data_IF_324453382582
#
_entry.id   IF_324453382582
#
_cell.length_a   1.000
_cell.length_b   1.000
_cell.length_c   1.000
_cell.angle_alpha   90.00
_cell.angle_beta   90.00
_cell.angle_gamma   90.00
#
_symmetry.space_group_name_H-M   'P 1'
#
loop_
_entity.id
_entity.type
_entity.pdbx_description
1 polymer ?
#
# COMPACT_ATOMS: atom_id res chain seq x y z
N UNK A 1 -22.14 -7.31 9.98
CA UNK A 1 -22.43 -9.09 9.74
C UNK A 1 -23.42 -9.42 10.65
N UNK A 2 -24.42 -9.87 10.01
CA UNK A 2 -25.48 -10.58 10.76
C UNK A 2 -25.33 -12.01 10.38
N UNK A 3 -24.46 -12.80 11.33
CA UNK A 3 -24.40 -13.98 11.09
C UNK A 3 -24.87 -14.96 12.22
N UNK A 4 -25.53 -15.85 12.12
CA UNK A 4 -26.15 -16.54 13.03
C UNK A 4 -25.29 -17.35 14.28
N UNK A 5 -25.18 -17.97 15.30
CA UNK A 5 -24.38 -18.77 16.26
C UNK A 5 -23.40 -19.61 15.64
N UNK A 6 -23.76 -20.21 15.35
CA UNK A 6 -23.24 -21.30 14.14
C UNK A 6 -22.27 -20.98 13.14
N UNK A 7 -22.59 -20.25 12.57
CA UNK A 7 -21.75 -18.90 11.74
C UNK A 7 -20.24 -18.72 12.49
N UNK A 8 -21.21 -17.75 13.81
CA UNK A 8 -19.89 -17.24 14.58
C UNK A 8 -18.71 -18.29 14.75
N UNK A 9 -19.54 -19.64 15.45
CA UNK A 9 -18.73 -20.41 15.92
C UNK A 9 -17.65 -20.81 14.96
N UNK A 10 -18.23 -21.30 14.00
CA UNK A 10 -17.20 -21.31 12.81
C UNK A 10 -16.03 -20.38 12.37
N UNK A 11 -16.34 -19.31 12.02
CA UNK A 11 -15.44 -18.05 11.99
C UNK A 11 -14.18 -17.92 13.22
N UNK A 12 -15.05 -17.99 14.50
CA UNK A 12 -14.06 -17.99 15.75
C UNK A 12 -13.35 -19.34 15.44
N UNK A 13 -13.84 -20.79 15.07
CA UNK A 13 -12.84 -21.53 14.95
C UNK A 13 -11.42 -21.28 14.16
N UNK A 14 -11.57 -20.49 12.83
CA UNK A 14 -10.93 -19.76 11.72
C UNK A 14 -9.84 -18.94 12.80
N UNK A 15 -10.57 -18.43 13.72
CA UNK A 15 -9.38 -17.63 14.24
C UNK A 15 -8.75 -18.45 15.62
N UNK A 16 -9.13 -18.72 15.93
CA UNK A 16 -8.12 -19.88 17.16
C UNK A 16 -7.60 -20.93 16.62
N UNK A 17 -8.42 -21.59 15.65
CA UNK A 17 -7.38 -23.24 15.51
C UNK A 17 -6.44 -22.96 14.12
N UNK A 18 -6.99 -22.05 13.27
CA UNK A 18 -5.77 -21.69 12.08
C UNK A 18 -5.01 -20.27 12.08
N UNK A 19 -5.75 -19.77 12.71
CA UNK A 19 -4.88 -18.54 13.43
C UNK A 19 -4.92 -17.37 11.95
N UNK A 20 -5.71 -17.40 11.36
CA UNK A 20 -6.99 -16.93 10.41
C UNK A 20 -6.81 -15.16 10.69
N UNK A 21 -6.15 -14.35 10.44
CA UNK A 21 -6.29 -12.92 10.90
C UNK A 21 -7.71 -12.16 10.65
N UNK A 22 -7.94 -11.45 12.07
CA UNK A 22 -9.32 -11.06 12.34
C UNK A 22 -10.29 -10.15 11.11
N UNK A 23 -9.22 -9.81 10.16
CA UNK A 23 -9.34 -8.87 9.29
C UNK A 23 -9.90 -9.33 8.21
N UNK A 24 -9.48 -10.71 8.04
CA UNK A 24 -10.21 -11.17 7.13
C UNK A 24 -11.18 -11.87 7.24
N UNK A 25 -11.34 -12.13 8.62
CA UNK A 25 -12.45 -12.98 8.91
C UNK A 25 -13.33 -11.66 8.81
N UNK A 26 -13.83 -10.57 9.20
CA UNK A 26 -14.38 -9.63 8.83
C UNK A 26 -14.79 -8.68 7.61
N UNK A 27 -13.82 -9.01 7.31
CA UNK A 27 -13.55 -8.65 5.67
C UNK A 27 -13.06 -7.71 5.36
N UNK A 28 -12.55 -6.44 6.78
CA UNK A 28 -12.59 -5.14 6.97
C UNK A 28 -11.35 -5.24 7.70
N UNK A 29 -10.44 -3.62 7.66
CA UNK A 29 -9.47 -3.21 8.56
C UNK A 29 -9.53 -1.87 8.74
N UNK A 30 -9.56 -1.42 10.02
CA UNK A 30 -9.60 -0.02 9.97
C UNK A 30 -7.93 1.26 10.32
N UNK A 31 -8.07 1.46 9.13
CA UNK A 31 -6.46 2.25 9.11
C UNK A 31 -7.03 3.88 9.10
N UNK A 32 -6.18 4.32 9.87
CA UNK A 32 -6.91 5.99 10.27
C UNK A 32 -7.99 6.54 10.32
N UNK A 33 -8.73 7.25 9.34
CA UNK A 33 -9.58 7.58 9.46
C UNK A 33 -10.65 6.77 8.57
N UNK A 34 -10.28 5.67 7.80
CA UNK A 34 -10.47 4.72 6.89
C UNK A 34 -10.75 3.40 7.22
N UNK A 35 -12.06 2.77 6.68
CA UNK A 35 -12.18 1.08 6.95
C UNK A 35 -11.61 0.63 5.71
N UNK A 36 -10.71 -0.16 5.80
CA UNK A 36 -10.29 -0.31 4.31
C UNK A 36 -10.93 -2.13 4.02
N UNK A 37 -11.52 -2.35 3.13
CA UNK A 37 -11.99 -3.95 2.88
C UNK A 37 -10.39 -4.33 2.60
N UNK A 38 -10.19 -5.78 3.24
CA UNK A 38 -9.38 -6.61 3.10
C UNK A 38 -9.53 -8.09 2.78
N UNK A 39 -8.89 -8.63 1.81
CA UNK A 39 -9.42 -10.10 2.09
C UNK A 39 -8.02 -11.17 1.45
N UNK A 40 -7.77 -12.35 1.81
CA UNK A 40 -6.93 -13.40 1.69
C UNK A 40 -6.16 -12.75 -0.03
N UNK A 41 -4.84 -12.95 0.36
CA UNK A 41 -3.79 -12.25 -1.24
C UNK A 41 -3.82 -10.70 -0.76
N UNK A 42 -4.09 -10.02 -0.19
CA UNK A 42 -3.65 -8.69 0.14
C UNK A 42 -3.20 -8.45 1.80
N UNK A 43 -1.98 -7.52 1.45
CA UNK A 43 -1.63 -6.96 2.90
C UNK A 43 -2.34 -6.37 3.75
N UNK A 44 -2.59 -6.99 5.07
CA UNK A 44 -3.41 -5.79 6.11
C UNK A 44 -3.02 -4.91 6.16
N UNK A 45 -3.51 -3.68 6.05
CA UNK A 45 -2.48 -2.18 6.23
C UNK A 45 -2.39 -2.01 7.94
N UNK A 46 -0.85 -1.74 7.58
CA UNK A 46 -0.56 -1.59 9.14
C UNK A 46 -0.35 0.19 9.38
N UNK A 47 -0.75 0.70 10.80
CA UNK A 47 -0.83 2.02 11.46
C UNK A 47 0.44 2.62 11.11
N UNK A 48 1.37 1.60 11.34
CA UNK A 48 3.01 2.02 11.00
C UNK A 48 3.13 2.94 9.86
N UNK A 49 2.59 2.66 8.51
CA UNK A 49 2.25 2.96 7.06
C UNK A 49 1.23 4.13 6.93
N UNK A 50 0.59 4.50 8.13
CA UNK A 50 0.22 5.94 8.03
C UNK A 50 1.00 7.07 8.04
N UNK A 51 2.38 6.88 8.97
CA UNK A 51 3.25 8.27 8.50
C UNK A 51 3.03 8.86 7.68
N UNK A 52 3.89 7.75 6.39
CA UNK A 52 3.61 8.28 5.04
C UNK A 52 2.47 9.03 4.53
N UNK A 53 1.74 9.00 4.68
CA UNK A 53 0.41 10.30 4.55
C UNK A 53 0.64 11.60 4.95
N UNK A 54 0.88 11.08 6.18
CA UNK A 54 1.18 12.36 6.79
C UNK A 54 2.47 13.30 6.47
N UNK A 55 4.00 12.53 5.95
CA UNK A 55 5.21 13.28 5.44
C UNK A 55 4.58 13.85 3.95
N UNK A 56 3.66 13.19 3.33
CA UNK A 56 2.84 13.84 2.06
C UNK A 56 1.97 15.06 2.15
N UNK A 57 1.38 15.00 3.00
CA UNK A 57 0.78 16.19 3.68
C UNK A 57 1.45 17.22 4.00
N UNK A 58 2.60 17.34 4.88
CA UNK A 58 3.27 18.13 5.12
C UNK A 58 4.23 18.65 3.35
N UNK A 59 4.56 18.19 2.86
CA UNK A 59 5.45 18.17 1.29
C UNK A 59 4.23 19.26 0.60
N UNK A 60 3.02 18.40 0.64
CA UNK A 60 2.50 19.42 -0.40
C UNK A 60 1.22 20.55 -0.23
N UNK A 61 1.31 20.31 1.10
CA UNK A 61 1.46 22.56 1.70
C UNK A 61 1.68 23.52 1.74
N UNK A 62 3.29 22.80 1.37
CA UNK A 62 4.17 23.60 1.39
C UNK A 62 4.81 24.00 -0.01
N UNK A 63 4.30 23.31 -1.13
CA UNK A 63 4.65 23.15 -2.37
C UNK A 63 3.20 22.73 -3.23
N UNK A 64 2.55 24.20 -3.86
CA UNK A 64 1.59 24.16 -4.78
C UNK A 64 1.71 22.87 -6.09
N UNK A 65 3.03 22.77 -6.70
CA UNK A 65 3.14 21.78 -7.84
C UNK A 65 3.26 20.95 -7.69
N UNK A 66 3.44 20.37 -6.46
CA UNK A 66 3.77 18.58 -5.86
C UNK A 66 2.35 18.50 -5.67
N UNK A 67 1.41 19.51 -4.79
CA UNK A 67 -0.14 19.27 -5.10
C UNK A 67 -0.78 18.92 -5.83
N UNK A 68 -0.62 19.66 -7.09
CA UNK A 68 -1.37 19.59 -7.93
C UNK A 68 -1.05 18.42 -9.52
N UNK A 69 -0.08 17.82 -9.05
CA UNK A 69 1.18 16.90 -9.46
C UNK A 69 0.21 15.50 -9.71
N UNK A 70 0.68 14.56 -10.24
CA UNK A 70 0.45 13.17 -10.43
C UNK A 70 1.25 12.59 -9.53
N UNK A 71 0.72 11.94 -8.66
CA UNK A 71 1.46 10.75 -7.52
C UNK A 71 1.66 9.44 -7.88
N UNK A 72 2.67 7.83 -7.72
CA UNK A 72 2.24 7.37 -7.48
C UNK A 72 2.06 6.21 -6.32
N UNK A 73 1.64 5.38 -6.14
CA UNK A 73 1.72 4.07 -5.42
C UNK A 73 2.37 2.89 -5.49
N UNK A 74 3.28 2.64 -5.44
CA UNK A 74 3.64 0.94 -6.08
C UNK A 74 3.75 -0.16 -4.70
N UNK A 75 2.79 -1.49 -5.13
CA UNK A 75 2.44 -2.29 -4.39
C UNK A 75 1.40 -1.77 -3.59
N UNK A 76 0.36 -1.30 -3.97
CA UNK A 76 -0.90 -0.42 -3.69
C UNK A 76 -1.43 -0.92 -2.62
N UNK A 77 -1.57 -2.67 -2.78
CA UNK A 77 -2.22 -3.68 -2.01
C UNK A 77 -3.59 -3.26 -1.61
N UNK A 78 -3.95 -3.12 -0.94
CA UNK A 78 -5.82 -2.77 -0.57
C UNK A 78 -5.74 -1.03 -1.16
N UNK A 79 -4.84 -0.52 -2.05
CA UNK A 79 -5.24 1.08 -1.95
C UNK A 79 -4.95 2.00 -0.35
N UNK A 80 -4.39 1.77 0.34
CA UNK A 80 -4.39 2.21 1.62
C UNK A 80 -3.76 3.58 1.22
N UNK A 81 -2.36 3.80 0.85
CA UNK A 81 -1.73 5.01 0.56
C UNK A 81 -2.50 5.80 -0.44
N UNK A 82 -2.63 4.75 -1.47
CA UNK A 82 -3.54 5.86 -2.54
C UNK A 82 -4.35 6.32 -2.15
N UNK A 83 -5.59 5.91 -1.56
CA UNK A 83 -6.52 6.40 -0.95
C UNK A 83 -6.03 7.97 -0.18
N UNK A 84 -4.88 7.73 0.89
CA UNK A 84 -4.86 8.57 1.65
C UNK A 84 -4.29 9.64 1.33
N UNK A 85 -3.27 9.60 0.23
CA UNK A 85 -2.76 10.24 -0.59
C UNK A 85 -3.76 11.16 -1.11
N UNK A 86 -4.30 10.88 -2.17
CA UNK A 86 -5.61 11.29 -3.03
C UNK A 86 -6.23 11.93 -2.27
N UNK A 87 -7.01 11.36 -0.86
CA UNK A 87 -7.46 12.71 0.15
C UNK A 87 -6.64 13.70 0.05
N UNK A 88 -5.52 13.68 0.12
CA UNK A 88 -4.94 15.20 0.83
C UNK A 88 -4.46 16.02 -0.86
N UNK A 89 -4.48 15.29 -1.47
CA UNK A 89 -4.35 16.24 -3.00
C UNK A 89 -5.43 17.25 -3.20
N UNK A 90 -6.40 16.15 -2.88
CA UNK A 90 -7.95 17.36 -2.97
C UNK A 90 -8.48 17.56 -4.63
N UNK A 91 -8.31 18.31 -4.80
CA UNK A 91 -9.17 18.34 -6.41
C UNK A 91 -8.29 18.58 -7.39
N UNK A 92 -6.85 18.97 -6.76
CA UNK A 92 -5.94 19.36 -7.39
C UNK A 92 -4.66 18.20 -8.33
N UNK A 93 -4.45 17.05 -7.87
CA UNK A 93 -3.86 15.95 -8.35
C UNK A 93 -4.22 14.88 -8.32
N UNK A 94 -3.91 13.84 -9.27
CA UNK A 94 -4.69 12.23 -8.95
C UNK A 94 -2.97 11.14 -8.56
N UNK A 95 -4.14 9.95 -8.22
CA UNK A 95 -2.65 9.13 -8.12
C UNK A 95 -3.28 7.51 -8.65
N UNK A 96 -1.82 7.39 -8.89
CA UNK A 96 -1.88 5.92 -10.30
C UNK A 96 -1.30 4.80 -8.89
N UNK A 97 -2.14 4.00 -8.24
CA UNK A 97 -1.98 2.67 -7.65
C UNK A 97 -1.50 1.71 -8.22
N UNK A 98 -0.77 0.64 -7.97
CA UNK A 98 0.05 0.04 -9.20
C UNK A 98 0.21 -1.40 -7.91
N UNK A 99 -0.30 -2.60 -8.46
CA UNK A 99 -0.27 -4.10 -7.98
C UNK A 99 0.08 -4.89 -8.79
N UNK A 100 1.15 -5.94 -8.87
CA UNK A 100 1.10 -6.84 -9.20
C UNK A 100 0.22 -8.06 -9.01
N UNK A 101 -0.58 -8.10 -7.62
CA UNK A 101 -1.62 -8.97 -7.64
C UNK A 101 -2.81 -8.34 -7.79
N UNK A 102 -3.52 -9.67 -8.97
CA UNK A 102 -4.80 -9.16 -9.64
C UNK A 102 -6.14 -8.69 -8.43
N UNK A 103 -5.62 -9.94 -7.14
CA UNK A 103 -6.42 -9.61 -6.19
C UNK A 103 -5.99 -8.19 -5.44
N UNK A 104 -5.08 -8.01 -5.45
CA UNK A 104 -5.09 -6.51 -4.80
C UNK A 104 -5.28 -5.34 -5.52
N UNK A 105 -4.93 -5.48 -6.53
CA UNK A 105 -5.93 -4.59 -7.86
C UNK A 105 -7.62 -4.38 -7.43
N UNK A 106 -7.98 -5.35 -7.41
CA UNK A 106 -9.32 -5.51 -7.72
C UNK A 106 -9.85 -5.11 -6.46
N UNK A 107 -9.37 -5.77 -4.90
CA UNK A 107 -9.45 -4.31 -3.69
C UNK A 107 -9.21 -3.32 -3.85
N UNK A 108 -8.34 -2.67 -4.36
CA UNK A 108 -7.42 -1.35 -4.25
C UNK A 108 -9.05 -0.19 -5.23
N UNK A 109 -9.34 -1.12 -6.21
CA UNK A 109 -9.95 -0.37 -6.87
C UNK A 109 -11.54 -0.49 -6.31
N UNK A 110 -11.98 -1.67 -5.27
CA UNK A 110 -13.00 -1.50 -4.76
C UNK A 110 -13.30 -0.20 -3.67
N UNK A 111 -12.01 -0.50 -2.93
CA UNK A 111 -11.63 0.49 -1.80
C UNK A 111 -11.61 2.15 -2.94
N UNK A 112 -11.23 2.69 -3.54
CA UNK A 112 -11.14 3.69 -4.35
C UNK A 112 -12.68 4.22 -4.43
N UNK A 113 -13.25 2.91 -5.07
CA UNK A 113 -14.78 3.52 -4.97
C UNK A 113 -15.75 3.78 -4.06
N UNK A 114 -15.35 3.12 -3.01
CA UNK A 114 -16.08 3.00 -1.43
C UNK A 114 -15.67 4.48 -1.22
N UNK A 115 -14.63 5.37 -1.68
CA UNK A 115 -14.77 6.57 -0.86
C UNK A 115 -14.82 7.53 -2.17
N UNK A 116 -15.63 7.20 -3.03
CA UNK A 116 -15.51 8.20 -4.35
C UNK A 116 -14.32 8.90 -4.83
N UNK A 117 -13.06 8.09 -5.16
CA UNK A 117 -12.29 8.93 -5.54
C UNK A 117 -11.73 8.27 -7.11
N UNK A 118 -12.47 7.54 -7.68
CA UNK A 118 -12.19 6.96 -9.37
C UNK A 118 -11.98 7.80 -9.80
N UNK A 119 -12.48 9.04 -10.01
CA UNK A 119 -11.86 9.88 -11.00
C UNK A 119 -10.11 10.44 -10.30
N UNK A 120 -9.99 10.48 -9.19
CA UNK A 120 -8.55 10.68 -8.94
C UNK A 120 -7.60 9.77 -8.85
N UNK A 121 -7.66 8.48 -8.49
CA UNK A 121 -7.15 7.24 -8.24
C UNK A 121 -7.51 6.38 -9.34
N UNK A 122 -6.49 6.06 -10.00
CA UNK A 122 -6.39 5.43 -11.23
C UNK A 122 -5.51 3.58 -10.98
N UNK A 123 -5.99 2.52 -10.71
CA UNK A 123 -5.31 1.24 -10.53
C UNK A 123 -4.64 0.60 -11.76
N UNK A 124 -3.78 0.64 -12.20
CA UNK A 124 -2.96 -0.46 -12.40
C UNK A 124 -2.30 -1.62 -12.25
N UNK A 125 -2.64 -2.93 -12.92
CA UNK A 125 -1.68 -4.33 -12.74
C UNK A 125 -0.46 -4.25 -13.43
N UNK A 126 0.31 -4.51 -12.37
CA UNK A 126 1.93 -4.99 -13.07
C UNK A 126 2.98 -4.58 -12.08
N UNK A 127 4.19 -5.01 -12.44
CA UNK A 127 4.95 -4.88 -11.49
C UNK A 127 5.59 -4.10 -11.74
N UNK A 128 5.83 -3.39 -10.22
CA UNK A 128 6.67 -1.79 -9.68
C UNK A 128 6.17 -0.97 -11.20
N UNK A 129 7.54 -0.56 -11.81
CA UNK A 129 7.12 0.63 -12.97
C UNK A 129 6.45 0.24 -14.34
N UNK A 130 6.35 -1.09 -14.35
CA UNK A 130 5.94 -1.52 -15.82
C UNK A 130 4.70 -0.71 -16.24
N UNK A 131 3.92 -0.79 -15.18
CA UNK A 131 2.15 0.00 -15.68
C UNK A 131 2.57 1.54 -15.44
N UNK A 132 3.91 2.53 -15.59
CA UNK A 132 3.55 3.95 -15.47
C UNK A 132 4.86 4.43 -16.71
N UNK A 133 5.15 3.51 -17.23
CA UNK A 133 6.07 3.93 -18.27
C UNK A 133 5.73 5.27 -19.15
N UNK A 134 4.25 5.60 -19.09
CA UNK A 134 3.64 6.76 -19.68
C UNK A 134 4.04 7.96 -18.53
N UNK A 135 4.82 8.03 -17.42
CA UNK A 135 4.90 9.07 -16.53
C UNK A 135 6.46 9.09 -16.47
N UNK A 136 7.60 8.85 -17.16
CA UNK A 136 8.75 9.10 -17.14
C UNK A 136 9.26 10.64 -17.11
N UNK A 137 9.60 10.67 -15.75
CA UNK A 137 10.02 12.15 -15.79
C UNK A 137 8.69 13.06 -15.16
N UNK A 138 7.26 12.52 -15.00
CA UNK A 138 6.59 13.56 -14.75
C UNK A 138 5.75 13.45 -13.31
N UNK A 139 6.29 11.93 -12.02
CA UNK A 139 5.54 12.02 -11.27
C UNK A 139 6.05 13.39 -10.44
N UNK A 140 5.09 13.65 -9.34
CA UNK A 140 5.09 14.99 -8.41
C UNK A 140 6.07 14.17 -7.05
N UNK A 141 5.22 12.99 -6.71
CA UNK A 141 5.89 12.31 -5.84
C UNK A 141 5.54 10.78 -5.98
N UNK A 142 6.17 9.76 -5.24
CA UNK A 142 6.29 8.48 -5.07
C UNK A 142 6.05 7.94 -3.90
N UNK A 143 5.28 6.99 -3.77
CA UNK A 143 5.22 6.33 -2.06
C UNK A 143 4.85 4.95 -2.33
N UNK A 144 5.24 4.15 -1.34
CA UNK A 144 5.34 2.45 -1.15
C UNK A 144 5.66 2.17 0.27
N UNK A 145 4.69 0.86 -0.02
CA UNK A 145 4.95 0.21 1.56
C UNK A 145 5.21 -1.22 0.82
N UNK A 146 6.93 -1.51 0.63
CA UNK A 146 7.32 -2.47 0.09
C UNK A 146 7.34 -3.78 0.39
N UNK A 147 7.70 -4.89 0.40
CA UNK A 147 8.14 -6.29 1.06
C UNK A 147 10.08 -5.87 1.79
N UNK A 148 9.99 -5.94 2.58
CA UNK A 148 11.17 -5.60 3.27
C UNK A 148 11.90 -6.37 4.38
N UNK A 149 10.93 -7.91 4.60
CA UNK A 149 11.39 -8.78 5.38
C UNK A 149 12.80 -9.88 4.83
N UNK A 150 13.23 -10.02 5.38
CA UNK A 150 14.20 -10.98 5.09
C UNK A 150 14.16 -12.36 4.95
N UNK A 151 13.97 -13.38 4.06
CA UNK A 151 13.55 -14.51 3.98
C UNK A 151 13.49 -15.34 4.79
N UNK A 152 14.51 -15.53 5.30
CA UNK A 152 14.94 -16.35 6.74
C UNK A 152 13.96 -16.36 7.61
N UNK A 153 13.52 -14.85 7.92
CA UNK A 153 12.99 -14.54 8.92
C UNK A 153 11.17 -14.52 8.41
N UNK A 154 11.03 -14.65 7.70
CA UNK A 154 9.89 -14.95 7.28
C UNK A 154 8.69 -15.90 8.02
N UNK A 155 9.82 -17.30 8.41
CA UNK A 155 9.25 -18.60 9.35
C UNK A 155 9.32 -18.25 10.43
N UNK A 156 9.57 -17.03 11.24
CA UNK A 156 9.90 -16.81 12.62
C UNK A 156 8.49 -15.81 12.71
N UNK A 157 7.78 -14.89 11.79
CA UNK A 157 6.82 -14.49 11.91
C UNK A 157 5.06 -14.82 12.86
N UNK A 158 4.61 -14.10 13.35
CA UNK A 158 3.30 -14.87 13.86
C UNK A 158 2.39 -15.38 13.09
N UNK A 159 1.74 -16.32 13.32
CA UNK A 159 1.29 -17.28 12.50
C UNK A 159 0.34 -16.73 11.65
N UNK A 160 -0.65 -15.85 11.76
CA UNK A 160 -1.68 -14.79 11.43
C UNK A 160 -1.09 -13.96 9.76
N UNK A 161 0.34 -13.58 10.25
CA UNK A 161 1.13 -12.68 8.81
C UNK A 161 1.77 -14.01 7.61
N UNK A 162 2.44 -15.06 8.85
CA UNK A 162 3.46 -15.97 8.02
C UNK A 162 2.57 -17.06 7.31
N UNK A 163 1.20 -17.20 8.28
CA UNK A 163 0.70 -18.32 7.03
C UNK A 163 -0.02 -17.45 6.32
N UNK A 164 -0.82 -16.69 6.65
CA UNK A 164 -2.01 -16.20 5.96
C UNK A 164 -1.97 -15.12 5.22
N UNK A 165 -0.76 -14.26 4.93
CA UNK A 165 -0.79 -13.30 4.25
C UNK A 165 0.21 -13.33 2.97
N UNK A 166 -0.02 -12.67 2.16
CA UNK A 166 0.38 -13.19 0.62
C UNK A 166 2.37 -12.80 0.97
N UNK A 167 2.87 -13.76 0.61
CA UNK A 167 4.22 -14.18 0.96
C UNK A 167 5.22 -12.73 0.22
N UNK A 168 4.54 -12.79 -1.47
CA UNK A 168 4.89 -11.29 -1.94
C UNK A 168 5.07 -9.87 -1.49
N UNK A 169 3.96 -9.70 -0.62
CA UNK A 169 4.06 -8.72 0.03
C UNK A 169 5.02 -8.63 1.50
N UNK A 170 5.70 -9.49 1.44
CA UNK A 170 6.43 -9.21 2.83
C UNK A 170 7.96 -9.60 2.64
N UNK A 171 8.18 -10.69 1.76
CA UNK A 171 9.51 -11.19 1.53
C UNK A 171 10.57 -10.45 0.12
N UNK A 172 11.12 -9.22 1.44
CA UNK A 172 12.24 -8.63 0.76
C UNK A 172 13.43 -9.25 0.12
N UNK A 173 13.59 -10.34 0.40
CA UNK A 173 14.68 -11.30 -0.71
C UNK A 173 15.78 -11.40 0.82
N UNK A 174 16.86 -12.27 0.27
CA UNK A 174 18.11 -12.30 1.17
C UNK A 174 17.89 -11.29 2.40
N UNK A 175 18.40 -10.06 2.58
CA UNK A 175 18.16 -9.60 3.52
C UNK A 175 17.37 -8.56 3.27
N UNK A 176 15.86 -8.55 2.67
CA UNK A 176 15.11 -7.77 3.23
C UNK A 176 14.94 -6.42 2.04
N UNK A 177 16.28 -6.27 1.80
CA UNK A 177 16.64 -5.02 0.56
C UNK A 177 16.28 -5.09 -1.33
N UNK A 178 15.80 -6.55 -1.95
CA UNK A 178 15.89 -6.48 -2.90
C UNK A 178 14.42 -4.99 -4.11
N UNK A 179 13.18 -5.14 -3.03
CA UNK A 179 12.68 -4.19 -3.24
C UNK A 179 12.58 -2.42 -3.36
N UNK A 180 13.57 -2.30 -2.06
CA UNK A 180 14.06 -0.85 -1.83
C UNK A 180 15.06 -0.55 -2.67
N UNK A 181 16.06 -1.18 -2.74
CA UNK A 181 16.88 -0.93 -4.24
C UNK A 181 16.14 -1.12 -5.17
N UNK A 182 15.41 -1.66 -5.38
CA UNK A 182 14.84 -1.29 -6.78
C UNK A 182 14.00 -0.23 -7.04
N UNK A 183 13.47 0.28 -6.11
CA UNK A 183 12.47 1.20 -6.20
C UNK A 183 13.56 2.71 -5.78
N UNK A 184 14.54 2.77 -5.36
CA UNK A 184 15.48 3.75 -5.00
C UNK A 184 16.34 3.81 -6.62
N UNK A 185 16.23 2.89 -7.50
CA UNK A 185 17.19 2.77 -8.22
C UNK A 185 15.93 3.17 -9.56
N UNK A 186 14.73 2.95 -9.81
CA UNK A 186 13.48 3.10 -10.49
C UNK A 186 12.93 4.37 -10.45
N UNK A 187 13.23 5.30 -9.32
CA UNK A 187 12.59 6.22 -8.95
C UNK A 187 12.69 7.23 -9.12
N UNK A 188 13.96 7.90 -9.91
CA UNK A 188 14.78 8.93 -10.34
C UNK A 188 13.83 8.64 -11.97
N UNK A 189 13.95 7.61 -12.80
CA UNK A 189 13.13 7.91 -13.93
C UNK A 189 11.78 8.01 -14.13
N UNK A 190 11.29 8.15 -13.18
CA UNK A 190 9.71 8.26 -13.39
C UNK A 190 9.30 9.81 -12.24
N UNK A 191 9.95 10.33 -11.44
CA UNK A 191 10.04 11.39 -11.06
C UNK A 191 10.27 12.86 -11.17
N UNK A 192 9.38 14.10 -11.78
CA UNK A 192 10.18 15.08 -12.17
C UNK A 192 11.04 15.75 -11.13
N UNK A 193 12.01 17.02 -11.79
CA UNK A 193 12.39 17.79 -10.93
C UNK A 193 12.09 18.31 -9.25
N UNK A 194 12.32 18.05 -8.77
CA UNK A 194 11.51 18.51 -7.29
C UNK A 194 10.74 17.90 -6.64
N UNK A 195 10.69 16.75 -7.28
CA UNK A 195 10.00 15.28 -6.73
C UNK A 195 9.83 14.80 -5.38
N UNK A 196 8.54 13.75 -4.93
CA UNK A 196 9.05 13.25 -3.39
C UNK A 196 9.02 11.99 -3.71
N UNK A 197 10.12 11.76 -3.07
CA UNK A 197 10.24 9.91 -2.79
C UNK A 197 9.79 9.73 -1.80
N UNK A 198 8.77 8.72 -0.95
CA UNK A 198 9.39 7.81 0.46
C UNK A 198 8.47 6.38 0.60
N UNK A 199 9.21 5.74 0.96
CA UNK A 199 8.91 4.30 1.38
C UNK A 199 9.17 3.99 2.71
N UNK A 200 8.51 2.43 3.28
CA UNK A 200 8.77 1.95 4.39
C UNK A 200 9.54 1.08 4.73
N UNK A 201 10.15 1.22 5.51
CA UNK A 201 11.41 0.33 6.23
C UNK A 201 11.74 -0.37 7.86
N UNK A 202 11.70 -1.15 7.88
CA UNK A 202 12.23 -1.64 9.05
C UNK A 202 13.47 -1.89 9.59
N UNK A 203 14.11 -1.60 10.84
CA UNK A 203 13.52 -0.46 11.81
C UNK A 203 12.74 0.59 11.53
N UNK A 204 10.82 0.80 11.93
CA UNK A 204 10.50 2.17 11.41
C UNK A 204 11.32 3.17 10.88
N UNK A 205 12.07 3.49 9.76
CA UNK A 205 12.41 4.27 9.06
C UNK A 205 11.96 4.13 7.90
N UNK A 206 11.36 5.45 7.74
CA UNK A 206 10.63 6.35 6.46
C UNK A 206 12.06 6.87 5.63
N UNK A 207 12.42 6.43 4.48
CA UNK A 207 13.59 6.64 3.68
C UNK A 207 12.16 7.94 3.08
N UNK A 208 13.38 9.13 2.94
CA UNK A 208 12.48 10.30 1.66
C UNK A 208 14.24 11.17 1.18
N UNK A 209 13.95 11.21 -0.07
CA UNK A 209 14.80 11.72 -0.89
C UNK A 209 13.99 13.05 -1.71
N UNK A 210 14.66 14.55 -2.15
CA UNK A 210 13.80 15.47 -2.33
C UNK A 210 14.87 15.36 -3.44
N UNK A 211 14.71 14.98 -5.09
CA UNK A 211 15.09 15.32 -6.06
C UNK A 211 15.33 16.40 -6.85
#
# INVERSE_FOLDING_TARGET
MRADIDELYCLWKQRIEDRKPFQYIVGCEHWKDLVLSVQEGVLIPRPETELIVDLVYDVVSKNEDLKRGVWADLGTGSGALAIGVGRILGNGGKVIGSDLSPVAVAVAAYNVQRYCLQDKIEIREGSWFEPLKDMEGKLAGLVSNPPYIPSNDISGLQAEVGKHEPRVALDGGIDGMDALLHLCDGADLLLKSGGFFAFEVWPLFIYYYKV
#
